data_IF_071142126221
#
_entry.id   IF_071142126221
#
_cell.length_a   1.000
_cell.length_b   1.000
_cell.length_c   1.000
_cell.angle_alpha   90.00
_cell.angle_beta   90.00
_cell.angle_gamma   90.00
#
_symmetry.space_group_name_H-M   'P 1'
#
loop_
_entity.id
_entity.type
_entity.pdbx_description
1 polymer ?
#
# COMPACT_ATOMS: atom_id res chain seq x y z
N UNK A 1 10.85 -10.71 -20.97
CA UNK A 1 10.06 -9.89 -20.36
C UNK A 1 8.87 -9.49 -19.84
N UNK A 2 8.66 -10.72 -18.24
CA UNK A 2 7.77 -10.66 -17.30
C UNK A 2 7.56 -9.88 -16.29
N UNK A 3 8.70 -9.14 -15.65
CA UNK A 3 9.32 -8.51 -14.84
C UNK A 3 8.63 -7.09 -14.38
N UNK A 4 7.78 -6.38 -15.15
CA UNK A 4 7.32 -5.17 -14.84
C UNK A 4 6.11 -5.43 -15.03
N UNK A 5 5.03 -5.89 -15.34
CA UNK A 5 3.89 -6.50 -15.34
C UNK A 5 3.25 -7.13 -14.04
N UNK A 6 4.41 -8.45 -14.00
CA UNK A 6 4.34 -9.16 -12.51
C UNK A 6 4.52 -8.34 -11.51
N UNK A 7 5.49 -7.23 -11.50
CA UNK A 7 5.50 -6.16 -10.32
C UNK A 7 3.90 -5.39 -9.67
N UNK A 8 3.15 -4.66 -11.16
CA UNK A 8 1.96 -4.48 -11.06
C UNK A 8 1.09 -5.76 -10.65
N UNK A 9 0.86 -6.91 -10.85
CA UNK A 9 0.17 -7.27 -10.78
C UNK A 9 0.13 -7.50 -8.98
N UNK A 10 1.02 -7.79 -8.59
CA UNK A 10 1.91 -8.38 -7.38
C UNK A 10 0.79 -6.95 -6.33
N UNK A 11 1.46 -5.81 -6.90
CA UNK A 11 0.74 -4.84 -6.12
C UNK A 11 -0.70 -4.76 -5.93
N UNK A 12 -0.93 -4.38 -6.76
CA UNK A 12 -2.82 -4.27 -7.31
C UNK A 12 -3.29 -5.24 -6.53
N UNK A 13 -3.28 -6.87 -6.75
CA UNK A 13 -3.66 -8.27 -6.03
C UNK A 13 -4.84 -8.75 -6.25
N UNK A 14 -4.87 -7.69 -8.03
CA UNK A 14 -5.76 -8.05 -9.17
C UNK A 14 -4.94 -8.63 -10.42
N UNK A 15 -5.81 -9.16 -11.54
CA UNK A 15 -5.46 -8.82 -13.07
C UNK A 15 -5.14 -7.63 -13.80
N UNK A 16 -3.90 -7.26 -14.12
CA UNK A 16 -3.84 -6.48 -15.28
C UNK A 16 -4.90 -6.41 -16.07
N UNK A 17 -5.86 -5.14 -16.34
CA UNK A 17 -6.66 -4.84 -17.37
C UNK A 17 -6.08 -4.87 -18.53
N UNK A 18 -6.89 -5.43 -20.07
CA UNK A 18 -6.05 -5.79 -21.62
C UNK A 18 -5.18 -4.36 -21.37
N UNK A 19 -5.83 -3.35 -21.64
CA UNK A 19 -5.67 -2.36 -22.06
C UNK A 19 -4.09 -1.84 -21.60
N UNK A 20 -3.54 -2.48 -20.60
CA UNK A 20 -1.90 -2.50 -20.14
C UNK A 20 -0.99 -2.91 -21.01
N UNK A 21 -1.83 -4.23 -22.16
CA UNK A 21 -0.76 -4.30 -23.16
C UNK A 21 -0.28 -3.13 -24.10
N UNK A 22 -1.28 -2.51 -24.62
CA UNK A 22 -0.69 -1.11 -24.71
C UNK A 22 0.21 -0.04 -24.42
N UNK A 23 1.08 -0.31 -23.20
CA UNK A 23 1.79 0.61 -22.79
C UNK A 23 2.91 0.22 -22.71
N UNK A 24 4.08 0.73 -22.89
CA UNK A 24 5.48 0.34 -22.98
C UNK A 24 5.88 0.54 -21.68
N UNK A 25 7.17 -0.65 -21.64
CA UNK A 25 7.97 -0.83 -20.47
C UNK A 25 8.35 0.29 -19.52
N UNK A 26 8.55 1.36 -20.39
CA UNK A 26 8.90 2.46 -19.85
C UNK A 26 7.70 3.18 -18.77
N UNK A 27 6.26 2.93 -19.42
CA UNK A 27 5.00 3.22 -18.82
C UNK A 27 4.38 2.48 -17.47
N UNK A 28 4.96 1.43 -17.57
CA UNK A 28 4.79 0.37 -16.83
C UNK A 28 5.56 0.04 -15.68
N UNK A 29 6.97 0.54 -15.76
CA UNK A 29 7.93 1.06 -14.75
C UNK A 29 7.08 2.33 -14.18
N UNK A 30 6.99 3.39 -14.56
CA UNK A 30 6.72 4.42 -13.67
C UNK A 30 5.46 3.87 -13.19
N UNK A 31 4.44 3.51 -13.75
CA UNK A 31 3.21 3.16 -12.98
C UNK A 31 3.39 2.54 -11.47
N UNK A 32 4.59 1.31 -11.78
CA UNK A 32 4.79 0.50 -10.28
C UNK A 32 5.67 1.78 -9.80
N UNK A 33 6.17 2.49 -10.38
CA UNK A 33 7.00 3.73 -8.93
C UNK A 33 5.72 4.44 -8.49
N UNK A 34 4.94 4.94 -9.03
CA UNK A 34 3.65 5.72 -8.38
C UNK A 34 3.06 4.92 -7.66
N UNK A 35 2.71 3.34 -7.80
CA UNK A 35 1.72 2.77 -7.16
C UNK A 35 2.45 2.69 -5.54
N UNK A 36 3.86 1.75 -6.28
CA UNK A 36 4.69 2.45 -4.83
C UNK A 36 4.75 3.23 -3.57
N UNK A 37 4.60 4.61 -4.27
CA UNK A 37 4.43 5.78 -3.96
C UNK A 37 3.11 6.02 -2.88
N UNK A 38 1.93 5.42 -3.91
CA UNK A 38 0.52 5.97 -3.24
C UNK A 38 0.54 4.66 -2.36
N UNK A 39 1.01 3.61 -2.30
CA UNK A 39 0.75 2.48 -0.96
C UNK A 39 1.21 2.98 0.15
N UNK A 40 3.30 3.16 -0.24
CA UNK A 40 3.82 4.32 1.14
C UNK A 40 3.22 4.99 1.67
N UNK A 41 2.75 5.88 1.16
CA UNK A 41 2.00 7.23 1.20
C UNK A 41 0.49 6.86 1.89
N UNK A 42 -0.55 6.30 1.77
CA UNK A 42 -1.45 5.33 3.13
C UNK A 42 -0.80 4.86 3.57
N UNK A 43 0.37 4.01 3.94
CA UNK A 43 0.45 3.47 4.86
C UNK A 43 1.10 4.68 5.93
N UNK A 44 1.71 5.65 5.79
CA UNK A 44 2.22 5.83 6.71
C UNK A 44 1.10 7.09 7.11
N UNK A 45 -0.23 7.59 6.58
CA UNK A 45 -1.12 8.00 6.51
C UNK A 45 -1.89 7.60 7.69
N UNK A 46 -2.29 6.00 7.40
CA UNK A 46 -3.03 5.28 8.00
C UNK A 46 -2.20 4.80 9.86
N UNK A 47 -1.17 4.51 9.80
CA UNK A 47 0.00 4.64 10.64
C UNK A 47 -0.47 6.11 11.78
N UNK A 48 -0.31 7.20 11.36
CA UNK A 48 -0.44 7.88 11.74
C UNK A 48 -1.50 8.59 12.25
N UNK A 49 -2.45 8.09 11.65
CA UNK A 49 -4.14 8.47 12.18
C UNK A 49 -4.30 7.07 13.27
N UNK A 50 -3.93 5.94 13.31
CA UNK A 50 -4.14 4.96 14.44
C UNK A 50 -3.25 5.64 15.51
N UNK A 51 -1.91 5.92 15.18
CA UNK A 51 -1.61 6.91 16.69
C UNK A 51 -2.37 8.04 17.21
N UNK A 52 -2.79 8.69 16.34
CA UNK A 52 -3.84 9.56 16.67
C UNK A 52 -4.71 9.11 17.27
N UNK A 53 -5.52 8.33 17.21
CA UNK A 53 -6.44 7.57 17.94
C UNK A 53 -6.77 6.89 18.94
N UNK A 54 -5.54 6.90 19.26
CA UNK A 54 -4.78 5.56 20.35
C UNK A 54 -4.48 7.11 21.69
N UNK A 55 -4.15 8.31 21.46
CA UNK A 55 -4.34 9.26 22.42
C UNK A 55 -5.30 9.27 22.82
N UNK A 56 -6.24 8.93 22.44
CA UNK A 56 -7.40 9.04 23.03
C UNK A 56 -7.86 7.56 24.02
N UNK A 57 -7.40 6.61 23.64
CA UNK A 57 -7.57 5.83 24.67
C UNK A 57 -6.59 5.73 25.82
N UNK A 58 -7.16 5.47 26.90
CA UNK A 58 -5.92 5.09 28.57
C UNK A 58 -4.31 4.40 27.88
N UNK A 59 -3.66 4.92 28.75
CA UNK A 59 -2.07 4.77 28.34
C UNK A 59 -1.86 3.09 28.39
N UNK A 60 -2.80 2.76 29.44
CA UNK A 60 -2.47 1.49 29.67
C UNK A 60 -3.23 0.18 28.98
N UNK A 61 -4.28 0.48 28.32
CA UNK A 61 -5.06 -0.03 27.02
C UNK A 61 -4.45 -0.03 25.74
N UNK A 62 -3.69 0.89 25.24
CA UNK A 62 -2.82 1.00 23.90
C UNK A 62 -1.87 -0.62 23.70
N UNK A 63 -1.52 -0.91 24.56
CA UNK A 63 -0.65 -2.52 23.99
C UNK A 63 -1.88 -3.03 23.90
N UNK A 64 -2.79 -3.15 24.53
CA UNK A 64 -3.93 -4.50 24.02
C UNK A 64 -4.61 -4.48 22.61
N UNK A 65 -4.66 -3.23 22.63
CA UNK A 65 -5.88 -2.32 21.38
C UNK A 65 -4.71 -2.51 20.14
N UNK A 66 -3.48 -1.93 19.74
CA UNK A 66 -2.14 -2.60 18.89
C UNK A 66 -2.10 -3.69 18.88
N UNK A 67 -2.23 -5.03 19.65
CA UNK A 67 -1.96 -6.50 19.02
C UNK A 67 -3.27 -6.42 18.66
N UNK A 68 -4.96 -5.92 19.14
CA UNK A 68 -6.20 -6.75 18.22
C UNK A 68 -6.20 -5.67 16.90
N UNK A 69 -5.17 -4.83 16.46
CA UNK A 69 -4.99 -3.96 15.47
C UNK A 69 -3.77 -5.17 14.45
N UNK A 70 -3.27 -5.87 15.13
CA UNK A 70 -2.14 -6.47 14.38
C UNK A 70 -1.39 -5.49 13.80
N UNK A 71 -1.08 -4.94 14.68
CA UNK A 71 0.59 -3.75 14.76
C UNK A 71 1.41 -3.51 15.87
#
# INVERSE_FOLDING_TARGET
MPDAAQRLIRTLGAPLPDEFDRLTDSDLAELDRLLRHAVTARGERLGAAVESSLQLIPRLMRPTVKRALGL
#
